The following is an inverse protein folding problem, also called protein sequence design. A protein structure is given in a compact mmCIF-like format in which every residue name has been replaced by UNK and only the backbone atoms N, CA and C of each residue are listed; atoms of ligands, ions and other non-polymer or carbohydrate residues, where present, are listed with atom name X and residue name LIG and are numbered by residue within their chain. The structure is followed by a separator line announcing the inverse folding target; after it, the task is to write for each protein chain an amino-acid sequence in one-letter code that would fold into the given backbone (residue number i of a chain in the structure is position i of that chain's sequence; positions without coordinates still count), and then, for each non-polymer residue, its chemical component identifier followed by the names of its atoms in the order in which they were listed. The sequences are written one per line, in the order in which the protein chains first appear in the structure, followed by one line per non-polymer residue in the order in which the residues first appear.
data_IF_610605322887
#
_entry.id   IF_610605322887
#
_cell.length_a   1.000
_cell.length_b   1.000
_cell.length_c   1.000
_cell.angle_alpha   90.00
_cell.angle_beta   90.00
_cell.angle_gamma   90.00
#
_symmetry.space_group_name_H-M   'P 1'
#
loop_
_entity.id
_entity.type
_entity.pdbx_description
1 polymer ?
#
# COMPACT_ATOMS: atom_id res chain seq x y z
N UNK A 1 15.92 -0.45 13.38
CA UNK A 1 17.33 -1.15 12.19
C UNK A 1 17.61 -0.19 12.21
N UNK A 2 19.03 0.10 11.79
CA UNK A 2 19.51 1.54 11.03
C UNK A 2 20.10 1.07 9.36
N UNK A 3 19.47 2.57 8.93
CA UNK A 3 19.66 2.05 7.62
C UNK A 3 21.07 1.89 6.86
N UNK A 4 21.99 1.73 7.58
CA UNK A 4 23.14 1.05 7.33
C UNK A 4 23.38 -0.60 7.36
N UNK A 5 22.95 -0.76 8.32
CA UNK A 5 22.56 -2.14 8.73
C UNK A 5 21.95 -2.87 8.21
N UNK A 6 21.24 -3.00 7.09
CA UNK A 6 20.58 -3.14 5.68
C UNK A 6 21.65 -2.87 4.74
N UNK A 7 22.33 -2.29 4.59
CA UNK A 7 22.91 -2.03 3.57
C UNK A 7 24.36 -3.76 3.74
N UNK A 8 24.73 -3.78 4.92
CA UNK A 8 25.83 -4.64 5.08
C UNK A 8 24.81 -6.05 4.83
N UNK A 9 23.83 -6.66 4.90
CA UNK A 9 23.05 -7.58 4.73
C UNK A 9 22.48 -7.73 2.96
N UNK A 10 23.30 -6.58 2.46
CA UNK A 10 23.10 -7.05 0.95
C UNK A 10 24.16 -6.60 0.02
N UNK A 11 24.47 -7.63 -0.94
CA UNK A 11 25.46 -7.69 -1.87
C UNK A 11 26.08 -6.54 -2.47
N UNK A 12 27.47 -6.40 -2.17
CA UNK A 12 28.67 -5.18 -2.27
C UNK A 12 27.58 -4.51 -3.97
N UNK A 13 27.21 -2.47 -3.57
CA UNK A 13 26.87 -2.12 -4.93
C UNK A 13 28.23 -1.66 -5.55
N UNK A 14 28.19 -2.23 -6.93
CA UNK A 14 29.48 -1.82 -7.76
C UNK A 14 30.14 -0.48 -7.39
N UNK A 15 30.95 0.20 -7.74
CA UNK A 15 31.17 1.30 -7.85
C UNK A 15 31.52 2.33 -6.64
N UNK A 16 31.11 2.15 -5.42
CA UNK A 16 30.68 2.85 -4.19
C UNK A 16 31.40 2.55 -3.43
N UNK A 17 32.40 3.44 -3.10
CA UNK A 17 33.42 3.28 -1.84
C UNK A 17 33.22 2.52 -0.54
N UNK A 18 33.87 2.07 -0.23
CA UNK A 18 33.74 1.07 1.57
C UNK A 18 33.57 2.03 2.63
N UNK A 19 33.17 3.31 2.54
CA UNK A 19 32.41 4.32 3.93
C UNK A 19 31.66 4.28 4.35
N UNK A 20 31.49 4.39 5.69
CA UNK A 20 30.07 4.29 6.14
C UNK A 20 29.20 5.19 5.30
N UNK A 21 29.77 6.83 5.45
CA UNK A 21 29.18 7.91 4.83
C UNK A 21 28.51 7.24 3.64
N UNK A 22 29.08 7.26 2.44
CA UNK A 22 28.90 6.63 1.45
C UNK A 22 28.06 6.08 0.97
N UNK A 23 27.99 4.49 1.93
CA UNK A 23 26.95 3.69 1.98
C UNK A 23 25.62 4.09 2.23
N UNK A 24 25.58 5.08 3.47
CA UNK A 24 24.43 5.74 4.27
C UNK A 24 23.93 6.62 3.27
N UNK A 25 24.56 7.38 2.64
CA UNK A 25 24.16 8.20 1.60
C UNK A 25 23.43 7.26 0.26
N UNK A 26 23.72 6.46 -0.07
CA UNK A 26 23.96 5.55 -1.10
C UNK A 26 21.98 5.31 -0.91
N UNK A 27 22.10 4.20 0.63
CA UNK A 27 20.97 3.68 1.05
C UNK A 27 19.81 5.49 1.18
N UNK A 28 20.25 6.18 1.69
CA UNK A 28 18.96 7.32 1.73
C UNK A 28 18.48 7.73 0.04
N UNK A 29 19.52 7.88 -1.04
CA UNK A 29 19.06 7.91 -2.18
C UNK A 29 18.26 7.09 -2.85
N UNK A 30 18.59 5.74 -2.25
CA UNK A 30 17.90 4.55 -3.16
C UNK A 30 16.25 4.59 -1.98
N UNK A 31 16.49 5.15 -0.66
CA UNK A 31 14.92 5.32 0.03
C UNK A 31 13.77 6.47 -0.87
N UNK A 32 14.89 7.19 -0.80
CA UNK A 32 14.43 8.47 -2.00
C UNK A 32 13.75 8.35 -2.93
N UNK A 33 14.37 7.55 -4.04
CA UNK A 33 14.18 6.81 -5.43
C UNK A 33 12.88 6.16 -4.68
N UNK A 34 12.77 5.37 -4.52
CA UNK A 34 11.62 4.85 -4.05
C UNK A 34 10.29 4.99 -3.71
N UNK A 35 10.84 6.20 -2.88
CA UNK A 35 9.51 7.23 -2.60
C UNK A 35 8.97 7.57 -3.64
N UNK A 36 9.81 8.10 -4.50
CA UNK A 36 9.68 8.69 -5.54
C UNK A 36 9.06 8.32 -6.83
N UNK A 37 8.91 7.04 -6.48
CA UNK A 37 8.77 5.93 -7.60
C UNK A 37 7.19 5.17 -6.69
N UNK A 38 6.78 5.71 -5.79
CA UNK A 38 5.40 5.74 -5.47
C UNK A 38 4.17 5.87 -6.17
N UNK A 39 3.40 4.92 -6.39
CA UNK A 39 2.21 5.53 -7.22
C UNK A 39 1.34 6.92 -6.88
N UNK A 40 1.20 7.20 -5.08
CA UNK A 40 0.35 8.09 -4.73
C UNK A 40 1.36 8.92 -4.06
N UNK A 41 1.42 10.05 -3.76
CA UNK A 41 1.94 11.35 -2.93
C UNK A 41 1.98 11.03 -1.99
N UNK A 42 2.30 11.32 -0.71
CA UNK A 42 2.66 11.06 0.42
C UNK A 42 0.73 11.11 0.98
N UNK A 43 0.79 12.58 1.23
CA UNK A 43 -0.91 13.02 1.69
C UNK A 43 -2.32 12.24 0.87
N UNK A 44 -2.00 12.06 -0.51
CA UNK A 44 -2.93 11.11 -1.02
C UNK A 44 -3.27 9.35 -0.38
N UNK A 45 -1.91 9.46 -0.28
CA UNK A 45 -1.47 7.59 0.26
C UNK A 45 -2.08 8.27 1.43
N UNK A 46 -2.20 9.08 2.84
CA UNK A 46 -2.31 9.10 4.22
C UNK A 46 -4.24 9.49 3.57
N UNK A 47 -4.80 10.46 2.96
CA UNK A 47 -5.86 10.13 2.75
C UNK A 47 -6.12 8.98 2.87
N UNK A 48 -6.38 7.95 1.10
CA UNK A 48 -6.25 6.51 1.55
C UNK A 48 -6.50 5.94 2.66
N UNK A 49 -5.40 5.59 3.34
CA UNK A 49 -5.11 4.99 4.58
C UNK A 49 -6.72 5.34 5.32
N UNK A 50 -6.89 6.77 5.63
CA UNK A 50 -7.65 7.39 6.91
C UNK A 50 -9.16 6.71 6.15
N UNK A 51 -9.41 6.68 5.35
CA UNK A 51 -10.81 6.22 4.88
C UNK A 51 -10.87 4.79 4.85
N UNK A 52 -9.71 4.15 4.76
CA UNK A 52 -9.80 2.81 5.01
C UNK A 52 -10.18 2.47 6.66
N UNK A 53 -9.39 3.11 7.23
CA UNK A 53 -9.85 2.91 8.34
C UNK A 53 -11.11 3.37 9.48
N UNK A 54 -11.36 4.24 8.20
CA UNK A 54 -12.64 5.41 8.83
C UNK A 54 -14.06 3.79 8.57
N UNK A 55 -13.71 3.64 7.07
CA UNK A 55 -14.68 2.41 7.24
C UNK A 55 -14.56 0.89 7.37
N UNK A 56 -13.18 0.75 8.18
CA UNK A 56 -13.30 -0.40 8.97
C UNK A 56 -13.87 -0.15 10.92
N UNK A 57 -14.08 0.94 10.77
CA UNK A 57 -14.73 2.01 12.33
C UNK A 57 -16.17 1.87 12.16
N UNK A 58 -16.64 2.07 10.69
CA UNK A 58 -18.14 2.03 10.29
C UNK A 58 -18.85 0.47 9.94
N UNK A 59 -17.80 -0.42 10.64
CA UNK A 59 -18.14 -2.12 10.55
C UNK A 59 -18.27 -2.70 9.06
N UNK A 60 -17.62 -1.69 8.13
CA UNK A 60 -17.57 -1.60 6.34
C UNK A 60 -16.16 -1.78 5.82
N UNK A 61 -15.72 -2.80 6.17
CA UNK A 61 -14.11 -2.87 6.03
C UNK A 61 -14.15 -3.29 4.28
N UNK A 62 -12.95 -2.31 3.29
CA UNK A 62 -12.86 -2.61 2.52
C UNK A 62 -12.08 -3.38 1.87
N UNK A 63 -12.58 -4.23 0.57
CA UNK A 63 -12.16 -5.54 0.02
C UNK A 63 -10.78 -5.25 -0.65
N UNK A 64 -9.61 -5.55 -0.43
CA UNK A 64 -8.12 -5.60 -0.87
C UNK A 64 -8.21 -5.21 -2.22
N UNK A 65 -8.96 -6.09 -2.83
CA UNK A 65 -9.38 -5.63 -4.40
C UNK A 65 -9.76 -4.44 -4.99
N UNK A 66 -10.28 -4.07 -4.02
CA UNK A 66 -10.86 -2.26 -4.35
C UNK A 66 -9.78 -1.71 -3.99
N UNK A 67 -8.91 -1.53 -2.87
CA UNK A 67 -8.05 -0.91 -2.93
C UNK A 67 -7.35 0.11 -4.08
N UNK A 68 -7.00 -0.62 -5.14
CA UNK A 68 -6.19 -0.27 -6.38
C UNK A 68 -6.97 0.80 -6.88
N UNK A 69 -8.66 0.59 -7.10
CA UNK A 69 -9.26 1.40 -7.37
C UNK A 69 -9.69 3.10 -6.41
N UNK A 70 -9.56 2.68 -5.36
CA UNK A 70 -9.71 3.96 -4.68
C UNK A 70 -8.52 4.80 -4.94
N UNK A 71 -7.60 3.94 -4.49
CA UNK A 71 -5.98 4.69 -5.12
C UNK A 71 -6.25 5.56 -6.27
N UNK A 72 -6.65 4.88 -7.40
CA UNK A 72 -7.10 5.44 -8.34
C UNK A 72 -7.53 6.74 -8.71
N UNK A 73 -8.66 6.49 -8.07
CA UNK A 73 -9.60 7.81 -7.50
C UNK A 73 -9.23 8.79 -6.52
N UNK A 74 -8.43 8.64 -5.96
CA UNK A 74 -7.80 9.77 -4.95
C UNK A 74 -6.92 10.41 -6.16
N UNK A 75 -5.74 9.97 -7.18
CA UNK A 75 -5.59 10.42 -7.86
C UNK A 75 -5.93 11.30 -8.84
N UNK A 76 -7.39 11.67 -8.92
CA UNK A 76 -8.07 12.28 -9.79
C UNK A 76 -8.07 14.07 -9.40
N UNK A 77 -7.88 14.08 -8.46
CA UNK A 77 -7.69 15.75 -8.20
C UNK A 77 -5.92 16.38 -8.56
N UNK A 78 -5.30 15.62 -8.90
CA UNK A 78 -3.82 15.88 -9.80
C UNK A 78 -4.37 16.58 -11.21
N UNK A 79 -3.35 17.70 -11.52
CA UNK A 79 -3.48 17.99 -12.83
C UNK A 79 -3.30 16.75 -13.78
N UNK A 80 -4.26 17.38 -15.24
CA UNK A 80 -3.60 16.08 -16.33
C UNK A 80 -2.80 15.49 -16.85
N UNK A 81 -1.89 16.53 -16.71
CA UNK A 81 -0.24 16.12 -17.18
C UNK A 81 0.26 14.75 -15.84
N UNK A 82 0.10 15.26 -14.26
CA UNK A 82 0.67 14.31 -13.44
C UNK A 82 -0.45 13.16 -13.30
N UNK A 83 -1.53 13.24 -13.93
CA UNK A 83 -2.93 12.02 -13.32
C UNK A 83 -2.27 11.28 -14.28
N UNK A 84 -1.89 9.70 -13.58
CA UNK A 84 -1.92 8.36 -14.13
C UNK A 84 -3.16 8.16 -14.80
N UNK A 85 -2.67 7.60 -15.95
CA UNK A 85 -3.74 6.74 -17.20
C UNK A 85 -4.65 5.49 -16.66
N UNK A 86 -4.03 4.61 -15.59
CA UNK A 86 -4.24 3.10 -15.18
C UNK A 86 -4.24 3.53 -13.68
N UNK A 87 -5.04 2.32 -13.08
CA UNK A 87 -5.11 1.86 -12.02
C UNK A 87 -3.89 1.31 -11.12
N UNK A 88 -3.18 1.34 -10.27
CA UNK A 88 -2.05 0.53 -9.67
C UNK A 88 -2.64 -0.62 -9.74
N UNK A 89 -1.53 -1.58 -9.76
CA UNK A 89 -1.14 -2.88 -9.93
C UNK A 89 -1.66 -3.85 -9.11
N UNK A 90 -2.21 -4.94 -9.44
CA UNK A 90 -2.84 -5.97 -8.60
C UNK A 90 -1.41 -6.69 -7.21
N UNK A 91 -0.15 -6.13 -6.88
CA UNK A 91 0.43 -6.36 -6.10
C UNK A 91 1.12 -5.06 -5.09
N UNK A 92 0.05 -3.71 -6.03
CA UNK A 92 0.73 -2.26 -5.41
C UNK A 92 -0.52 -2.53 -4.10
N UNK A 93 -1.21 -2.76 -3.92
CA UNK A 93 -1.90 -3.24 -2.51
C UNK A 93 -1.66 -3.87 -1.26
N UNK A 94 -0.80 -4.60 -1.83
CA UNK A 94 0.33 -5.54 -0.95
C UNK A 94 1.21 -4.61 -0.12
N UNK A 95 2.15 -3.73 -1.33
CA UNK A 95 2.64 -2.64 -0.63
C UNK A 95 2.38 -1.85 -0.01
N UNK A 96 1.33 -1.45 -0.31
CA UNK A 96 0.65 -0.79 1.03
C UNK A 96 0.46 -0.73 2.39
N UNK A 97 -0.14 -2.49 2.22
CA UNK A 97 -0.26 -3.01 3.62
C UNK A 97 0.92 -3.16 4.02
N UNK A 98 2.08 -3.39 3.53
CA UNK A 98 3.77 -3.43 4.22
C UNK A 98 3.96 -2.38 4.30
N UNK A 99 2.93 -1.34 3.90
CA UNK A 99 3.73 0.22 4.68
C UNK A 99 2.91 0.64 5.57
N UNK A 100 1.28 0.44 5.98
CA UNK A 100 0.27 0.46 7.28
C UNK A 100 0.32 -0.65 7.23
N UNK A 101 0.75 -1.29 8.28
CA UNK A 101 0.35 -2.57 8.79
C UNK A 101 -0.83 -2.23 9.96
N UNK A 102 -1.09 -1.00 10.00
CA UNK A 102 -2.60 -1.00 10.77
C UNK A 102 -3.62 -1.77 10.21
N UNK A 103 -3.88 -1.78 8.22
CA UNK A 103 -4.35 -1.86 7.36
C UNK A 103 -4.79 -3.25 7.54
N UNK A 104 -3.51 -4.14 7.84
CA UNK A 104 -3.60 -5.19 8.09
C UNK A 104 -4.17 -6.37 9.53
N UNK A 105 -4.53 -5.64 10.47
CA UNK A 105 -5.71 -5.68 11.44
C UNK A 105 -7.22 -5.09 11.41
N UNK A 106 -7.18 -4.53 10.23
CA UNK A 106 -8.65 -4.14 9.70
C UNK A 106 -9.14 -5.08 8.72
N UNK A 107 -8.45 -6.12 8.39
CA UNK A 107 -9.24 -6.52 6.41
C UNK A 107 -10.33 -7.76 7.84
N UNK A 108 -11.05 -7.58 6.45
CA UNK A 108 -12.13 -8.78 6.49
C UNK A 108 -11.46 -9.51 5.81
N UNK A 109 -11.26 -10.67 6.35
CA UNK A 109 -11.12 -12.11 5.97
C UNK A 109 -12.46 -12.08 5.36
N UNK A 110 -12.49 -12.50 3.73
CA UNK A 110 -13.82 -12.93 2.90
C UNK A 110 -14.90 -13.35 3.51
N UNK A 111 -15.75 -12.74 3.89
CA UNK A 111 -17.05 -13.26 4.35
C UNK A 111 -17.27 -14.57 3.52
N UNK A 112 -17.27 -15.71 4.68
CA UNK A 112 -17.72 -16.84 3.61
C UNK A 112 -18.67 -17.31 2.98
N UNK A 113 -18.24 -16.97 1.58
CA UNK A 113 -19.81 -16.91 0.23
C UNK A 113 -20.26 -18.23 0.78
N UNK A 114 -19.84 -19.49 1.29
CA UNK A 114 -20.51 -20.24 2.09
C UNK A 114 -21.69 -20.11 2.84
N UNK A 115 -22.38 -18.72 3.58
CA UNK A 115 -23.15 -18.55 3.89
C UNK A 115 -24.54 -17.88 3.52
N UNK A 116 -24.39 -17.63 2.29
CA UNK A 116 -25.35 -16.76 1.21
C UNK A 116 -26.60 -17.70 0.72
N UNK A 117 -25.93 -19.09 0.21
CA UNK A 117 -26.92 -19.87 -0.17
C UNK A 117 -27.50 -20.50 0.52
N UNK A 118 -26.77 -21.26 1.35
CA UNK A 118 -27.78 -22.71 2.06
C UNK A 118 -28.39 -22.31 3.23
N UNK A 119 -28.87 -20.96 3.40
CA UNK A 119 -29.88 -20.19 4.99
C UNK A 119 -30.88 -19.22 4.48
N UNK A 120 -30.97 -19.07 3.15
CA UNK A 120 -32.27 -18.09 2.67
C UNK A 120 -33.38 -18.88 2.01
N UNK A 121 -33.30 -20.21 1.63
CA UNK A 121 -34.63 -20.96 0.85
C UNK A 121 -35.29 -21.23 2.45
N UNK A 122 -35.07 -21.48 3.39
CA UNK A 122 -36.23 -22.06 4.66
C UNK A 122 -36.61 -20.52 5.40
N UNK A 123 -36.65 -19.53 4.92
CA UNK A 123 -36.89 -17.77 5.73
C UNK A 123 -38.04 -17.40 4.73
N UNK A 124 -37.73 -17.79 3.76
CA UNK A 124 -39.17 -17.21 2.73
C UNK A 124 -40.39 -18.10 3.10
N UNK A 125 -41.08 -17.72 4.09
CA UNK A 125 -42.57 -18.85 4.37
C UNK A 125 -43.43 -17.42 4.55
#
# INVERSE_FOLDING_TARGET
MDPASLVLARSRPEGVPNLYRALADYASSMRAKAERQQYLIPPEEQAVVEFLLHMSKLGQPVQMKHVPSIAFSATRHRCTANRPRKPPGKNWAKGLEKRHPELRAKRVAALGWNRHEKNIYEKIT
#
